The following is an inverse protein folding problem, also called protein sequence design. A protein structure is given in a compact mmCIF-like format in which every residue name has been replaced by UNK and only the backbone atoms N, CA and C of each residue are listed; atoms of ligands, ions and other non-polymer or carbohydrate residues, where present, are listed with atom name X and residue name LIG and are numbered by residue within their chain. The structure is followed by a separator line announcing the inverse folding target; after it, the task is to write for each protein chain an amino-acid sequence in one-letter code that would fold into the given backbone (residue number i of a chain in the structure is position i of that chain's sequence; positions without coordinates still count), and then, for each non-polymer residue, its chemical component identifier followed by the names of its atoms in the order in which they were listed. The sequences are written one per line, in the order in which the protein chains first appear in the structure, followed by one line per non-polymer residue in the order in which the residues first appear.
data_IF_272561817128
#
_entry.id   IF_272561817128
#
_cell.length_a   1.000
_cell.length_b   1.000
_cell.length_c   1.000
_cell.angle_alpha   90.00
_cell.angle_beta   90.00
_cell.angle_gamma   90.00
#
_symmetry.space_group_name_H-M   'P 1'
#
loop_
_entity.id
_entity.type
_entity.pdbx_description
1 polymer ?
#
# COMPACT_ATOMS: atom_id res chain seq x y z
N UNK A 1 12.42 24.38 -6.00
CA UNK A 1 11.85 24.88 -4.44
C UNK A 1 10.78 25.00 -4.54
N UNK A 2 9.98 24.53 -3.98
CA UNK A 2 8.14 24.11 -3.98
C UNK A 2 7.83 25.78 -2.89
N UNK A 3 6.69 26.10 -3.91
CA UNK A 3 6.38 27.84 -3.18
C UNK A 3 5.33 27.23 -1.96
N UNK A 4 5.37 28.05 -1.07
CA UNK A 4 4.23 28.40 -0.44
C UNK A 4 3.17 28.06 -0.45
N UNK A 5 2.41 28.61 -1.96
CA UNK A 5 1.28 28.07 -2.37
C UNK A 5 0.62 26.89 -2.64
N UNK A 6 1.71 26.21 -3.09
CA UNK A 6 1.50 24.82 -3.73
C UNK A 6 1.53 24.23 -1.78
N UNK A 7 2.26 24.64 -0.96
CA UNK A 7 2.44 23.66 0.00
C UNK A 7 0.60 24.26 0.64
N UNK A 8 0.45 24.93 0.63
CA UNK A 8 -1.41 25.38 0.91
C UNK A 8 -2.32 24.75 0.04
N UNK A 9 -1.94 24.76 -0.69
CA UNK A 9 -2.54 23.76 -1.98
C UNK A 9 -3.15 22.31 -1.66
N UNK A 10 -1.97 21.85 -1.34
CA UNK A 10 -1.65 20.34 -0.97
C UNK A 10 -2.45 19.98 0.42
N UNK A 11 -2.12 20.62 0.92
CA UNK A 11 -2.96 20.77 2.38
C UNK A 11 -4.56 21.03 2.52
N UNK A 12 -4.99 22.05 1.65
CA UNK A 12 -6.25 22.12 1.76
C UNK A 12 -6.58 21.05 0.86
N UNK A 13 -6.20 20.75 -0.24
CA UNK A 13 -6.23 18.86 -1.16
C UNK A 13 -6.68 17.54 -0.31
N UNK A 14 -5.59 17.35 0.86
CA UNK A 14 -5.53 17.10 1.98
C UNK A 14 -6.67 16.76 2.83
N UNK A 15 -7.32 18.32 3.24
CA UNK A 15 -8.66 18.65 4.36
C UNK A 15 -9.77 18.34 3.72
N UNK A 16 -9.63 18.50 2.36
CA UNK A 16 -10.81 18.43 1.73
C UNK A 16 -11.99 17.04 1.53
N UNK A 17 -10.57 15.99 1.47
CA UNK A 17 -10.83 15.00 1.09
C UNK A 17 -10.80 13.93 2.37
N UNK A 18 -11.10 13.06 3.03
CA UNK A 18 -11.25 11.93 3.69
C UNK A 18 -10.03 11.23 3.19
N UNK A 19 -9.37 11.87 2.20
CA UNK A 19 -8.04 10.71 1.70
C UNK A 19 -7.11 10.88 2.20
N UNK A 20 -6.52 10.28 3.60
CA UNK A 20 -4.97 10.29 3.99
C UNK A 20 -4.72 8.79 3.27
N UNK A 21 -3.96 9.02 2.21
CA UNK A 21 -3.12 8.32 1.02
C UNK A 21 -2.25 7.85 2.32
N UNK A 22 -1.70 8.04 3.23
CA UNK A 22 -1.12 7.55 4.29
C UNK A 22 -1.67 6.18 5.51
N UNK A 23 -2.98 6.65 5.81
CA UNK A 23 -4.15 5.48 6.04
C UNK A 23 -4.28 4.48 5.14
N UNK A 24 -5.07 4.59 3.87
CA UNK A 24 -5.11 3.83 2.74
C UNK A 24 -4.21 2.90 2.43
N UNK A 25 -3.06 3.43 2.48
CA UNK A 25 -1.62 2.77 2.61
C UNK A 25 -1.26 1.46 3.42
N UNK A 26 -1.79 2.42 4.70
CA UNK A 26 -1.62 1.24 6.00
C UNK A 26 -2.62 0.16 5.96
N UNK A 27 -4.07 0.67 5.68
CA UNK A 27 -5.11 -0.40 5.77
C UNK A 27 -5.00 -1.24 4.55
N UNK A 28 -4.43 -1.44 3.16
CA UNK A 28 -4.29 -1.72 2.11
C UNK A 28 -2.86 -2.77 2.34
N UNK A 29 -2.03 -2.14 2.92
CA UNK A 29 -0.85 -3.45 3.33
C UNK A 29 -1.26 -4.29 4.49
N UNK A 30 -2.24 -3.92 4.99
CA UNK A 30 -2.48 -4.91 6.91
C UNK A 30 -3.42 -6.02 5.59
N UNK A 31 -4.25 -5.70 4.27
CA UNK A 31 -5.18 -6.50 4.00
C UNK A 31 -4.09 -7.22 3.20
N UNK A 32 -3.51 -6.95 2.05
CA UNK A 32 -2.89 -8.08 1.65
C UNK A 32 -1.68 -8.92 2.50
N UNK A 33 -1.21 -8.37 3.49
CA UNK A 33 -0.31 -9.21 4.30
C UNK A 33 -0.84 -10.01 4.79
N UNK A 34 -2.35 -9.95 5.31
CA UNK A 34 -3.26 -10.59 6.07
C UNK A 34 -3.74 -11.90 4.90
N UNK A 35 -4.06 -11.62 4.27
CA UNK A 35 -4.61 -12.06 2.50
C UNK A 35 -3.73 -13.33 2.18
N UNK A 36 -1.95 -13.16 2.17
CA UNK A 36 -0.54 -13.43 2.05
C UNK A 36 -0.38 -15.06 2.92
N UNK A 37 -0.21 -14.58 4.04
CA UNK A 37 -0.35 -15.32 5.26
C UNK A 37 -1.06 -16.57 5.14
N UNK A 38 -2.34 -16.48 4.84
CA UNK A 38 -2.81 -17.59 4.62
C UNK A 38 -1.95 -18.70 3.09
N UNK A 39 -1.23 -18.09 2.48
CA UNK A 39 -0.53 -18.45 1.09
C UNK A 39 0.96 -18.73 1.49
N UNK A 40 1.23 -18.50 2.55
CA UNK A 40 2.96 -18.43 2.94
C UNK A 40 3.47 -17.90 4.31
N UNK A 41 4.12 -17.89 4.52
CA UNK A 41 5.04 -17.23 5.43
C UNK A 41 5.67 -16.17 5.59
N UNK A 42 5.28 -14.80 5.47
CA UNK A 42 5.50 -13.71 5.07
C UNK A 42 5.82 -12.99 6.68
N UNK A 43 6.75 -12.15 6.65
CA UNK A 43 7.49 -11.04 7.85
C UNK A 43 6.87 -9.49 7.45
N UNK A 44 6.71 -9.04 8.58
CA UNK A 44 6.67 -7.67 7.87
C UNK A 44 7.64 -6.71 6.91
N UNK A 45 8.63 -6.87 7.27
CA UNK A 45 9.58 -6.55 6.25
C UNK A 45 9.53 -7.23 5.11
N UNK A 46 9.14 -8.31 4.86
CA UNK A 46 9.51 -8.71 3.54
C UNK A 46 8.05 -8.25 2.62
N UNK A 47 6.84 -7.24 3.33
CA UNK A 47 6.06 -6.87 2.35
C UNK A 47 6.44 -5.50 2.08
N UNK A 48 6.85 -5.13 0.75
CA UNK A 48 6.69 -3.67 0.21
C UNK A 48 5.47 -3.05 -0.19
N UNK A 49 4.72 -2.12 0.13
CA UNK A 49 3.38 -1.54 -0.37
C UNK A 49 3.92 0.07 -0.97
N UNK A 50 3.24 0.72 -1.86
CA UNK A 50 3.53 1.71 -2.42
C UNK A 50 2.29 2.63 -3.10
N UNK A 51 1.43 3.52 -3.32
CA UNK A 51 0.99 4.30 -3.96
C UNK A 51 1.48 5.55 -4.86
N UNK A 52 1.75 5.52 -5.71
CA UNK A 52 2.02 6.97 -6.57
C UNK A 52 1.11 7.43 -7.23
N UNK A 53 0.80 8.95 -7.35
CA UNK A 53 0.47 9.52 -7.56
C UNK A 53 1.21 10.23 -9.16
N UNK A 54 0.78 9.92 -10.20
CA UNK A 54 0.86 10.13 -11.53
C UNK A 54 0.57 11.45 -12.25
N UNK A 55 1.08 12.01 -12.67
CA UNK A 55 0.85 13.49 -13.26
C UNK A 55 -0.01 13.95 -14.29
N UNK A 56 -1.24 12.64 -14.77
CA UNK A 56 -2.53 12.77 -14.79
C UNK A 56 -3.46 12.69 -13.73
N UNK A 57 -2.80 12.29 -12.25
CA UNK A 57 -3.53 12.34 -11.09
C UNK A 57 -4.26 11.21 -11.19
N UNK A 58 -4.03 10.29 -11.77
CA UNK A 58 -4.37 8.63 -11.84
C UNK A 58 -2.99 8.30 -10.25
N UNK A 59 -3.77 6.85 -9.76
CA UNK A 59 -2.72 6.31 -8.76
C UNK A 59 -1.94 5.19 -9.30
N UNK A 60 -0.97 4.88 -9.12
CA UNK A 60 -0.10 3.17 -9.48
C UNK A 60 0.07 3.17 -8.13
N UNK A 61 -0.23 1.47 -7.73
CA UNK A 61 -0.51 0.83 -6.71
C UNK A 61 0.78 -0.11 -7.16
N UNK A 62 1.74 -0.14 -6.44
CA UNK A 62 3.51 -0.59 -6.82
C UNK A 62 3.13 -1.97 -5.20
N UNK A 63 3.36 -2.90 -5.29
CA UNK A 63 3.72 -3.74 -4.34
C UNK A 63 4.57 -5.14 -4.80
N UNK A 64 5.15 -5.46 -4.01
CA UNK A 64 6.24 -6.72 -3.86
C UNK A 64 6.19 -7.25 -2.41
N UNK A 65 6.12 -8.24 -2.71
CA UNK A 65 6.33 -9.44 -1.25
C UNK A 65 7.08 -10.49 -1.51
N UNK A 66 8.41 -11.32 -0.88
CA UNK A 66 9.15 -11.87 0.05
C UNK A 66 8.60 -12.86 0.72
N UNK A 67 8.23 -14.33 0.52
CA UNK A 67 7.82 -14.99 1.57
C UNK A 67 8.81 -16.30 1.19
N UNK A 68 8.74 -16.46 3.23
CA UNK A 68 10.15 -17.43 3.55
C UNK A 68 9.67 -19.08 2.61
N UNK A 69 8.59 -19.37 2.96
CA UNK A 69 7.98 -20.81 2.32
C UNK A 69 6.69 -20.21 1.97
N UNK A 70 6.43 -21.13 1.02
CA UNK A 70 4.89 -21.34 0.37
C UNK A 70 3.97 -22.26 1.34
N UNK A 71 2.79 -22.02 1.82
CA UNK A 71 2.09 -23.25 2.31
C UNK A 71 1.34 -24.25 0.98
N UNK A 72 2.34 -25.14 0.96
CA UNK A 72 1.63 -26.42 0.01
C UNK A 72 0.21 -26.76 0.34
N UNK A 73 -1.21 -26.09 -0.27
CA UNK A 73 -2.13 -26.52 0.32
C UNK A 73 -2.06 -28.58 -0.23
N UNK A 74 -2.41 -28.39 1.05
CA UNK A 74 -2.29 -30.46 1.69
C UNK A 74 -4.10 -30.82 0.15
N UNK A 75 -3.82 -30.96 -0.69
CA UNK A 75 -4.92 -31.71 -1.62
C UNK A 75 -5.26 -32.66 -0.71
N UNK A 76 -6.62 -33.01 -0.04
CA UNK A 76 -6.90 -34.09 0.39
C UNK A 76 -7.03 -35.49 -0.40
N UNK A 77 -6.15 -36.65 -0.47
CA UNK A 77 -5.98 -37.40 -1.28
C UNK A 77 -7.10 -38.58 -0.45
#
# INVERSE_FOLDING_TARGET
MITEAEKRLNQALILEKHFNPKKIRSVIKSDIFSLLKNYGDIESEGLHFDIVILDDGSYEVEFKAKLNHLKMFKSFN
#
